data_IF_178421340683
#
_entry.id   IF_178421340683
#
_cell.length_a   1.000
_cell.length_b   1.000
_cell.length_c   1.000
_cell.angle_alpha   90.00
_cell.angle_beta   90.00
_cell.angle_gamma   90.00
#
_symmetry.space_group_name_H-M   'P 1'
#
loop_
_entity.id
_entity.type
_entity.pdbx_description
1 polymer ?
#
# COMPACT_ATOMS: atom_id res chain seq x y z
N UNK A 1 -25.84 -6.03 4.97
CA UNK A 1 -25.35 -6.62 6.48
C UNK A 1 -25.31 -5.25 7.02
N UNK A 2 -26.21 -4.30 7.52
CA UNK A 2 -25.56 -2.55 8.23
C UNK A 2 -25.13 -2.69 9.68
N UNK A 3 -23.83 -2.79 10.08
CA UNK A 3 -23.16 -2.85 10.85
C UNK A 3 -22.49 -1.63 11.52
N UNK A 4 -22.35 -0.97 11.98
CA UNK A 4 -22.45 0.10 13.17
C UNK A 4 -20.95 1.27 12.45
N UNK A 5 -21.32 2.49 12.11
CA UNK A 5 -21.24 3.31 13.16
C UNK A 5 -20.10 4.08 13.56
N UNK A 6 -19.84 5.16 12.71
CA UNK A 6 -19.01 6.35 13.09
C UNK A 6 -17.75 5.23 14.43
N UNK A 7 -16.54 5.59 13.59
CA UNK A 7 -15.64 4.98 14.95
C UNK A 7 -14.38 6.35 15.10
N UNK A 8 -14.87 7.06 15.64
CA UNK A 8 -14.71 9.03 15.79
C UNK A 8 -12.90 8.86 16.30
N UNK A 9 -12.52 7.77 17.16
CA UNK A 9 -11.19 7.33 17.82
C UNK A 9 -10.25 6.47 17.02
N UNK A 10 -10.86 5.74 15.87
CA UNK A 10 -10.00 4.88 15.64
C UNK A 10 -9.05 5.40 15.00
N UNK A 11 -7.68 4.87 15.69
CA UNK A 11 -6.24 5.31 14.65
C UNK A 11 -5.61 4.68 13.93
N UNK A 12 -5.73 3.34 14.06
CA UNK A 12 -5.18 2.30 13.49
C UNK A 12 -6.35 0.80 13.02
N UNK A 13 -5.95 0.79 11.64
CA UNK A 13 -7.16 -0.41 11.45
C UNK A 13 -6.16 -1.72 10.66
N UNK A 14 -6.63 -2.53 11.37
CA UNK A 14 -5.53 -3.84 10.57
C UNK A 14 -6.89 -4.94 9.90
N UNK A 15 -6.68 -4.54 8.68
CA UNK A 15 -7.90 -6.14 8.28
C UNK A 15 -6.67 -6.68 7.47
N UNK A 16 -7.06 -8.08 8.08
CA UNK A 16 -6.96 -9.55 7.70
C UNK A 16 -7.94 -10.24 6.99
N UNK A 17 -7.95 -10.02 5.80
CA UNK A 17 -8.89 -11.01 5.13
C UNK A 17 -8.39 -12.54 4.90
N UNK A 18 -9.14 -13.57 5.52
CA UNK A 18 -9.20 -14.59 4.60
C UNK A 18 -9.43 -15.30 3.36
N UNK A 19 -9.31 -15.95 2.80
CA UNK A 19 -9.62 -16.10 1.47
C UNK A 19 -10.90 -16.28 0.87
N UNK A 20 -11.60 -14.91 1.33
CA UNK A 20 -13.05 -14.65 0.86
C UNK A 20 -12.99 -14.35 -0.67
N UNK A 21 -14.02 -15.38 -1.18
CA UNK A 21 -14.40 -15.09 -2.37
C UNK A 21 -15.64 -14.43 -2.08
N UNK A 22 -15.99 -12.98 -1.95
CA UNK A 22 -16.68 -12.34 -2.61
C UNK A 22 -16.56 -10.62 -2.57
N UNK A 23 -17.25 -9.68 -3.88
CA UNK A 23 -17.11 -8.45 -3.98
C UNK A 23 -18.15 -7.54 -2.63
N UNK A 24 -17.97 -7.83 -1.08
CA UNK A 24 -18.87 -7.36 -0.46
C UNK A 24 -18.07 -5.78 -0.31
N UNK A 25 -18.36 -4.85 -0.51
CA UNK A 25 -17.85 -2.96 0.06
C UNK A 25 -18.06 -2.97 1.59
N UNK A 26 -16.70 -2.62 2.34
CA UNK A 26 -16.76 -2.35 3.22
C UNK A 26 -17.00 -0.78 3.28
N UNK A 27 -18.22 -0.39 3.88
CA UNK A 27 -17.99 1.42 4.36
C UNK A 27 -17.82 1.70 5.40
N UNK A 28 -17.77 0.71 6.60
CA UNK A 28 -18.11 1.05 8.02
C UNK A 28 -16.77 1.99 8.73
N UNK A 29 -15.50 1.92 7.71
CA UNK A 29 -14.16 3.02 7.68
C UNK A 29 -14.35 4.23 7.26
N UNK A 30 -15.21 4.18 6.55
CA UNK A 30 -15.50 5.84 5.87
C UNK A 30 -15.30 7.08 6.63
N UNK A 31 -15.87 7.28 8.27
CA UNK A 31 -16.25 8.08 8.73
C UNK A 31 -15.48 7.39 10.10
N UNK A 32 -14.11 7.62 9.78
CA UNK A 32 -13.28 7.58 11.27
C UNK A 32 -11.98 8.92 10.91
N UNK A 33 -12.16 9.66 11.03
CA UNK A 33 -11.31 10.80 11.24
C UNK A 33 -9.94 10.97 11.87
N UNK A 34 -10.39 10.16 12.36
CA UNK A 34 -8.93 9.67 13.68
C UNK A 34 -7.76 8.41 12.73
N UNK A 35 -8.16 7.84 11.72
CA UNK A 35 -7.75 7.21 11.39
C UNK A 35 -6.06 7.60 10.23
N UNK A 36 -4.81 6.85 10.81
CA UNK A 36 -4.12 7.40 10.80
C UNK A 36 -2.91 6.28 9.72
N UNK A 37 -3.64 4.97 10.44
CA UNK A 37 -2.58 3.50 9.78
C UNK A 37 -3.47 2.61 9.47
N UNK A 38 -3.50 2.10 7.97
CA UNK A 38 -4.08 1.34 7.78
C UNK A 38 -2.93 0.44 7.28
N UNK A 39 -3.10 -1.71 8.06
CA UNK A 39 -2.37 -2.65 7.74
C UNK A 39 -3.62 -2.94 7.18
N UNK A 40 -3.16 -3.92 5.92
CA UNK A 40 -4.17 -4.81 5.03
C UNK A 40 -3.08 -5.73 5.00
N UNK A 41 -3.63 -7.10 5.26
CA UNK A 41 -3.04 -8.27 5.26
C UNK A 41 -3.73 -9.55 4.75
N UNK A 42 -2.90 -10.26 4.09
CA UNK A 42 -3.91 -11.81 3.78
C UNK A 42 -4.08 -11.64 2.33
N UNK A 43 -5.32 -12.11 1.80
CA UNK A 43 -5.56 -12.63 0.01
C UNK A 43 -6.38 -11.29 -0.65
N UNK A 44 -7.67 -11.69 -1.13
CA UNK A 44 -8.33 -10.62 -1.84
C UNK A 44 -8.87 -9.30 -1.08
N UNK A 45 -8.88 -8.46 -1.44
CA UNK A 45 -9.20 -6.56 -0.42
C UNK A 45 -10.05 -6.46 -1.30
N UNK A 46 -11.21 -6.18 -0.67
CA UNK A 46 -12.75 -5.66 -0.72
C UNK A 46 -12.50 -4.70 -1.49
N UNK A 47 -13.22 -3.84 -1.69
CA UNK A 47 -13.28 -2.53 -1.87
C UNK A 47 -14.03 -1.66 -0.86
N UNK A 48 -13.03 -1.08 -0.07
CA UNK A 48 -12.86 -0.51 1.30
C UNK A 48 -13.15 1.04 1.14
N UNK A 49 -14.59 1.78 1.39
CA UNK A 49 -14.03 2.92 1.88
C UNK A 49 -13.33 3.71 3.26
N UNK A 50 -11.95 4.68 3.03
CA UNK A 50 -11.30 4.96 3.95
C UNK A 50 -11.06 6.77 3.57
N UNK A 51 -11.05 7.12 4.82
CA UNK A 51 -10.56 8.57 4.66
C UNK A 51 -9.17 8.70 3.99
N UNK A 52 -9.02 8.60 3.08
CA UNK A 52 -8.07 8.91 2.51
C UNK A 52 -6.96 9.87 2.71
N UNK A 53 -7.68 10.80 2.88
CA UNK A 53 -6.69 12.78 3.03
C UNK A 53 -6.16 12.37 4.49
N UNK A 54 -6.25 11.66 5.33
CA UNK A 54 -5.49 11.76 6.61
C UNK A 54 -4.68 10.69 7.05
N UNK A 55 -4.70 9.39 6.34
CA UNK A 55 -3.53 8.17 6.78
C UNK A 55 -2.61 8.77 5.97
N UNK A 56 -1.54 8.24 7.21
CA UNK A 56 0.01 8.42 6.97
C UNK A 56 0.95 7.21 7.06
N UNK A 57 0.06 6.29 7.66
CA UNK A 57 1.02 5.04 7.40
C UNK A 57 0.42 3.43 6.51
N UNK A 58 0.47 3.28 5.34
CA UNK A 58 -0.33 2.42 4.89
C UNK A 58 0.99 1.04 4.56
N UNK A 59 0.11 0.07 5.13
CA UNK A 59 1.19 -1.24 5.12
C UNK A 59 0.41 -2.53 4.32
N UNK A 60 0.88 -2.98 2.91
CA UNK A 60 0.46 -3.96 2.45
C UNK A 60 0.93 -5.52 2.36
N UNK A 61 0.74 -6.20 2.95
CA UNK A 61 1.47 -7.42 3.23
C UNK A 61 0.37 -8.51 2.75
N UNK A 62 0.97 -9.23 1.73
CA UNK A 62 0.02 -10.31 1.05
C UNK A 62 0.95 -11.38 1.58
N UNK A 63 0.30 -12.35 1.95
CA UNK A 63 0.75 -13.70 2.23
C UNK A 63 -0.10 -14.53 0.81
N UNK A 64 0.91 -15.28 0.45
CA UNK A 64 0.81 -15.78 -1.32
C UNK A 64 -0.55 -17.02 -1.05
N UNK A 65 -1.68 -16.72 -1.94
CA UNK A 65 -2.41 -18.05 -2.06
C UNK A 65 -2.32 -18.02 -3.43
N UNK A 66 -1.74 -18.91 -4.18
CA UNK A 66 -1.65 -19.55 -5.59
C UNK A 66 -3.37 -20.34 -5.91
N UNK A 67 -3.80 -18.96 -6.85
CA UNK A 67 -4.70 -20.15 -7.72
C UNK A 67 -4.95 -19.05 -9.26
N UNK A 68 -4.70 -20.09 -10.14
CA UNK A 68 -5.10 -19.53 -11.28
C UNK A 68 -6.91 -19.04 -11.44
N UNK A 69 -6.93 -18.13 -12.46
CA UNK A 69 -8.72 -18.53 -12.70
C UNK A 69 -9.65 -16.78 -12.12
N UNK A 70 -10.09 -16.11 -13.18
CA UNK A 70 -11.12 -15.52 -13.28
C UNK A 70 -11.87 -14.27 -12.64
N UNK A 71 -12.09 -13.27 -13.64
CA UNK A 71 -12.09 -11.26 -13.31
C UNK A 71 -13.22 -11.40 -13.00
N UNK A 72 -13.26 -10.52 -11.55
CA UNK A 72 -13.65 -8.78 -11.73
C UNK A 72 -13.62 -8.01 -10.66
N UNK A 73 -12.95 -8.29 -9.16
CA UNK A 73 -12.48 -7.50 -8.81
C UNK A 73 -10.94 -7.63 -8.07
N UNK A 74 -10.00 -7.80 -9.06
CA UNK A 74 -8.54 -7.68 -8.23
C UNK A 74 -8.30 -6.08 -8.63
N UNK A 75 -7.83 -5.82 -7.25
CA UNK A 75 -6.65 -4.80 -7.75
C UNK A 75 -5.25 -4.97 -7.39
N UNK A 76 -4.72 -5.66 -8.68
CA UNK A 76 -3.20 -6.24 -8.81
C UNK A 76 -2.15 -5.19 -8.01
N UNK A 77 -1.14 -5.64 -7.37
CA UNK A 77 -0.15 -4.83 -6.61
C UNK A 77 0.08 -3.70 -7.52
N UNK A 78 0.32 -4.06 -8.89
CA UNK A 78 0.23 -2.95 -9.93
C UNK A 78 -0.51 -2.09 -9.77
N UNK A 79 -2.10 -1.96 -9.78
CA UNK A 79 -2.92 -1.21 -9.64
C UNK A 79 -2.78 0.09 -8.32
N UNK A 80 -2.87 -1.00 -7.22
CA UNK A 80 -2.21 -0.45 -5.95
C UNK A 80 -1.03 0.64 -6.66
N UNK A 81 -0.02 0.33 -6.95
CA UNK A 81 1.41 1.33 -7.36
C UNK A 81 1.07 2.47 -8.89
N UNK A 82 -0.16 2.09 -9.40
CA UNK A 82 -0.38 3.07 -9.93
C UNK A 82 -1.28 3.75 -9.57
N UNK A 83 -2.44 3.69 -8.50
CA UNK A 83 -3.38 4.26 -7.91
C UNK A 83 -2.18 5.43 -7.01
N UNK A 84 -1.83 4.74 -5.81
CA UNK A 84 -0.40 5.29 -5.74
C UNK A 84 0.63 5.99 -6.24
N UNK A 85 0.40 6.52 -8.10
CA UNK A 85 1.25 7.20 -8.75
C UNK A 85 0.59 8.80 -8.24
N UNK A 86 -0.63 8.90 -8.20
CA UNK A 86 -0.92 10.24 -8.10
C UNK A 86 -1.08 10.87 -6.33
N UNK A 87 -0.58 11.79 -6.19
CA UNK A 87 -0.46 12.42 -5.07
C UNK A 87 -1.72 12.71 -4.47
N UNK A 88 -2.75 13.14 -5.08
CA UNK A 88 -4.35 12.94 -4.61
C UNK A 88 -4.93 12.19 -3.63
N UNK A 89 -4.44 10.81 -4.29
CA UNK A 89 -4.47 9.51 -3.33
C UNK A 89 -3.60 9.82 -2.41
N UNK A 90 -3.99 9.51 -1.33
CA UNK A 90 -3.24 9.25 0.05
C UNK A 90 -2.17 10.88 -0.09
N UNK A 91 -2.67 11.73 0.36
CA UNK A 91 -1.69 13.20 0.45
C UNK A 91 -1.09 13.14 1.61
N UNK A 92 -0.97 12.68 2.22
CA UNK A 92 -0.56 12.64 3.54
C UNK A 92 0.35 11.25 3.96
N UNK A 93 0.80 10.60 2.97
CA UNK A 93 1.14 9.80 3.36
C UNK A 93 2.95 9.61 3.71
N UNK A 94 2.99 8.98 4.88
CA UNK A 94 4.72 9.27 5.33
C UNK A 94 5.65 8.17 5.53
N UNK A 95 4.57 6.78 5.88
CA UNK A 95 5.42 5.28 5.69
C UNK A 95 4.61 4.75 4.93
N UNK A 96 5.24 3.78 4.05
CA UNK A 96 4.93 2.73 2.83
C UNK A 96 5.67 1.72 3.29
N UNK A 97 4.91 0.76 3.64
CA UNK A 97 5.03 -0.96 3.42
C UNK A 97 4.52 -1.68 2.54
N UNK A 98 5.07 -2.38 1.83
CA UNK A 98 5.38 -3.21 0.56
C UNK A 98 5.53 -4.96 1.11
N UNK A 99 5.47 -5.69 1.57
CA UNK A 99 5.76 -7.01 1.80
C UNK A 99 4.67 -8.05 0.79
N UNK A 100 5.20 -8.60 -0.91
CA UNK A 100 4.05 -9.42 -1.35
C UNK A 100 5.03 -10.06 -2.08
N UNK A 101 4.31 -11.40 -2.34
CA UNK A 101 5.56 -12.39 -3.88
C UNK A 101 4.31 -11.85 -4.93
N UNK A 102 5.23 -11.58 -6.18
CA UNK A 102 5.05 -10.95 -7.20
C UNK A 102 5.17 -12.40 -8.50
N UNK A 103 3.24 -12.32 -9.26
CA UNK A 103 3.12 -13.28 -9.78
C UNK A 103 3.34 -13.30 -11.39
N UNK A 104 3.96 -11.55 -11.95
CA UNK A 104 4.52 -11.25 -13.35
C UNK A 104 5.22 -10.50 -12.76
N UNK A 105 6.09 -10.15 -14.30
CA UNK A 105 7.30 -9.40 -14.00
C UNK A 105 6.76 -8.19 -14.88
N UNK A 106 6.80 -7.25 -14.57
CA UNK A 106 7.01 -5.36 -14.67
C UNK A 106 6.31 -4.51 -14.01
N UNK A 107 7.07 -4.59 -12.55
CA UNK A 107 6.41 -4.01 -11.59
C UNK A 107 7.11 -2.92 -11.18
N UNK A 108 8.64 -3.18 -11.33
CA UNK A 108 9.65 -2.45 -10.69
C UNK A 108 9.38 -1.02 -11.14
N UNK A 109 9.31 -0.83 -12.60
CA UNK A 109 9.72 0.79 -13.07
C UNK A 109 8.30 1.13 -12.87
N UNK A 110 7.19 0.81 -12.27
CA UNK A 110 5.72 1.56 -12.03
C UNK A 110 6.23 1.43 -10.66
N UNK A 111 6.90 0.59 -9.80
CA UNK A 111 7.63 1.26 -8.25
C UNK A 111 8.22 2.10 -7.97
N UNK A 112 9.26 2.30 -8.84
CA UNK A 112 10.35 3.21 -8.57
C UNK A 112 9.47 4.85 -9.30
N UNK A 113 8.90 4.76 -10.63
CA UNK A 113 8.17 6.16 -10.71
C UNK A 113 6.64 6.37 -9.57
N UNK A 114 6.31 5.39 -9.00
CA UNK A 114 5.47 5.64 -8.35
C UNK A 114 6.15 6.48 -6.76
N UNK A 115 7.43 6.06 -6.43
CA UNK A 115 8.03 6.11 -5.38
C UNK A 115 8.47 7.83 -5.70
N UNK A 116 8.98 7.97 -6.67
CA UNK A 116 9.74 9.15 -7.30
C UNK A 116 8.56 10.59 -7.17
N UNK A 117 7.09 9.95 -7.46
CA UNK A 117 6.03 10.81 -7.40
C UNK A 117 5.67 11.59 -6.25
N UNK A 118 6.69 10.36 -5.01
CA UNK A 118 5.87 11.00 -3.48
C UNK A 118 7.14 11.39 -2.43
N UNK A 119 8.40 11.49 -3.52
CA UNK A 119 9.50 11.89 -3.25
C UNK A 119 10.21 13.55 -3.83
N UNK A 120 9.59 14.27 -3.41
CA UNK A 120 9.72 15.69 -4.02
C UNK A 120 11.40 16.14 -3.83
N UNK A 121 12.22 16.29 -4.65
CA UNK A 121 12.84 16.84 -4.25
C UNK A 121 13.33 18.35 -3.92
N UNK A 122 12.47 18.99 -3.60
CA UNK A 122 12.06 20.27 -3.25
C UNK A 122 11.49 20.62 -2.04
N UNK A 123 12.25 21.49 -0.73
CA UNK A 123 12.25 21.44 0.62
C UNK A 123 11.11 21.39 1.41
N UNK A 124 10.19 21.78 0.60
CA UNK A 124 8.84 22.12 2.03
C UNK A 124 7.96 20.82 1.97
N UNK A 125 8.08 19.76 1.69
CA UNK A 125 7.27 18.32 1.55
C UNK A 125 7.51 17.46 1.29
N UNK A 126 8.37 17.21 2.00
CA UNK A 126 8.86 15.22 2.01
C UNK A 126 8.05 14.63 2.37
N UNK A 127 7.00 13.88 1.65
CA UNK A 127 5.63 13.41 1.90
C UNK A 127 5.82 12.07 2.70
N UNK A 128 6.70 10.95 1.90
CA UNK A 128 7.05 9.89 1.98
C UNK A 128 8.19 10.08 3.09
N UNK A 129 8.22 9.74 4.38
CA UNK A 129 9.68 9.11 5.49
C UNK A 129 10.29 7.89 5.33
N UNK A 130 9.47 7.18 5.45
CA UNK A 130 10.24 5.32 5.31
C UNK A 130 9.26 4.66 4.32
N UNK A 131 10.26 3.86 3.51
CA UNK A 131 9.72 2.84 3.01
C UNK A 131 10.40 1.34 3.01
N UNK A 132 9.55 0.04 3.47
CA UNK A 132 9.94 -1.13 3.27
C UNK A 132 9.36 -1.94 1.99
N UNK A 133 10.11 -2.47 1.43
CA UNK A 133 9.89 -3.24 0.61
C UNK A 133 10.54 -4.76 0.63
N UNK A 134 9.41 -5.34 0.19
CA UNK A 134 10.43 -7.07 0.85
C UNK A 134 9.53 -7.86 -0.13
N UNK A 135 10.15 -9.22 -0.68
CA UNK A 135 9.60 -10.26 -1.81
C UNK A 135 9.63 -11.14 -0.78
N UNK A 136 8.48 -11.95 -0.75
CA UNK A 136 7.84 -13.17 0.17
C UNK A 136 8.30 -14.52 -0.08
N UNK A 137 8.06 -14.29 -2.06
CA UNK A 137 8.69 -15.70 -2.02
C UNK A 137 10.28 -15.83 -2.19
N UNK A 138 11.29 -15.34 -1.38
CA UNK A 138 12.15 -15.63 -1.62
C UNK A 138 13.28 -14.66 -2.55
N UNK A 139 12.48 -14.44 -3.38
CA UNK A 139 13.18 -14.00 -4.77
C UNK A 139 13.88 -12.76 -4.22
N UNK A 140 15.19 -11.99 -5.31
CA UNK A 140 15.94 -11.00 -4.93
C UNK A 140 14.98 -9.78 -5.93
N UNK A 141 15.40 -8.95 -4.62
CA UNK A 141 14.91 -7.64 -5.61
C UNK A 141 15.35 -7.04 -6.70
N UNK A 142 14.86 -6.62 -7.71
CA UNK A 142 15.45 -6.00 -8.76
C UNK A 142 16.42 -5.16 -8.47
N UNK A 143 17.63 -5.01 -9.12
CA UNK A 143 18.56 -4.25 -9.09
C UNK A 143 18.64 -2.53 -9.62
N UNK A 144 17.48 -2.52 -10.06
CA UNK A 144 16.86 -1.18 -10.52
C UNK A 144 16.19 -0.50 -8.69
N UNK A 145 15.29 -1.10 -8.44
CA UNK A 145 14.76 -0.82 -7.10
C UNK A 145 16.13 -1.23 -6.34
N UNK A 146 16.91 -1.67 -5.73
CA UNK A 146 17.72 -1.36 -5.20
C UNK A 146 18.78 -0.09 -5.43
N UNK A 147 19.05 -0.19 -6.40
CA UNK A 147 19.77 1.48 -6.61
C UNK A 147 18.78 2.21 -6.15
N UNK A 148 17.73 2.24 -6.53
CA UNK A 148 16.75 3.56 -6.26
C UNK A 148 16.14 3.69 -4.77
N UNK A 149 16.29 2.98 -3.84
CA UNK A 149 16.38 2.39 -2.15
C UNK A 149 17.63 2.99 -1.48
N UNK A 150 18.67 3.04 -2.37
CA UNK A 150 19.54 3.67 -2.15
C UNK A 150 19.85 5.41 -2.19
N UNK A 151 19.48 5.44 -3.04
CA UNK A 151 18.78 6.93 -3.94
C UNK A 151 17.94 7.68 -2.75
N UNK A 152 16.70 6.86 -2.34
CA UNK A 152 15.87 7.37 -0.79
C UNK A 152 16.67 7.73 -0.05
N UNK A 153 17.87 6.83 0.61
CA UNK A 153 18.49 7.27 1.25
C UNK A 153 19.31 8.35 1.53
N UNK A 154 19.60 8.93 0.28
CA UNK A 154 20.58 10.03 -0.25
C UNK A 154 19.48 11.38 0.01
N UNK A 155 18.14 11.02 -0.25
CA UNK A 155 16.70 12.04 0.11
C UNK A 155 16.84 11.99 1.29
N UNK A 156 17.24 11.08 2.55
CA UNK A 156 16.31 11.59 3.93
C UNK A 156 15.58 10.44 4.28
N UNK A 157 15.09 9.71 3.37
CA UNK A 157 14.06 8.72 3.52
C UNK A 157 14.96 7.44 4.42
N UNK A 158 13.91 6.57 5.20
CA UNK A 158 13.93 5.43 5.90
C UNK A 158 13.92 4.10 4.50
N UNK A 159 14.40 4.54 3.99
CA UNK A 159 14.44 3.19 2.97
C UNK A 159 14.58 1.64 3.15
N UNK A 160 14.08 0.60 3.56
CA UNK A 160 14.72 -0.35 4.11
C UNK A 160 14.06 -1.74 3.43
N UNK A 161 14.98 -2.87 3.19
CA UNK A 161 14.30 -4.39 2.24
C UNK A 161 14.29 -5.29 3.07
N UNK A 162 13.27 -5.90 3.28
CA UNK A 162 12.80 -6.90 4.31
C UNK A 162 13.78 -7.84 3.61
#
# INVERSE_FOLDING_TARGET
MKVANNVPMLRVLSLVFPDVEDGDRCTAFSHAPQLRTVAIKGGWIPEIQLPWMQIKTLEFNRDDFVRPFDWTIIRTFVEIIHSLYSPSILPNLTSLEFIWAPEHSDWSDALIAMLHSRVTASTDAKLLKSVTLGIRNGEEMPSDVVMYMKELRAFGVIASLW
#
